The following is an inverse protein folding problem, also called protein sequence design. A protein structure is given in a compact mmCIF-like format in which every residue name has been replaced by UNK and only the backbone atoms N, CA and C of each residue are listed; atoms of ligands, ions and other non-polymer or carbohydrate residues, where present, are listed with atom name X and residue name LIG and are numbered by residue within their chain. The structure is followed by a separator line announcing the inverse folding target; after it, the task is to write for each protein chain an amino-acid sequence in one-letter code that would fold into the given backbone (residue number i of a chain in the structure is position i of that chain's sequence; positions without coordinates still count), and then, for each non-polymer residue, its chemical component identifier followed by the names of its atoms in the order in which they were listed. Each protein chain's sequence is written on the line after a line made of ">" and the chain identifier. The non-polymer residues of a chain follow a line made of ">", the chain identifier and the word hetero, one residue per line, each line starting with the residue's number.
data_IF_338682431456
#
_entry.id   IF_338682431456
#
_cell.length_a   1.000
_cell.length_b   1.000
_cell.length_c   1.000
_cell.angle_alpha   90.00
_cell.angle_beta   90.00
_cell.angle_gamma   90.00
#
_symmetry.space_group_name_H-M   'P 1'
#
loop_
_entity.id
_entity.type
_entity.pdbx_description
1 polymer ?
#
# COMPACT_ATOMS: atom_id res chain seq x y z
N UNK A 1 11.79 2.05 25.88
CA UNK A 1 10.31 2.68 25.40
C UNK A 1 10.42 4.25 25.46
N UNK A 2 10.07 4.73 24.21
CA UNK A 2 10.65 5.88 24.26
C UNK A 2 9.23 6.58 23.82
N UNK A 3 8.43 6.40 25.35
CA UNK A 3 6.63 7.14 25.15
C UNK A 3 6.46 8.29 25.10
N UNK A 4 7.44 9.45 25.53
CA UNK A 4 7.59 10.19 25.45
C UNK A 4 7.61 11.27 23.71
N UNK A 5 8.26 10.73 22.88
CA UNK A 5 8.65 10.88 21.56
C UNK A 5 7.01 10.36 20.83
N UNK A 6 5.94 9.39 21.07
CA UNK A 6 5.57 9.06 20.58
C UNK A 6 4.06 9.93 20.54
N UNK A 7 3.87 11.22 21.17
CA UNK A 7 3.05 11.56 21.80
C UNK A 7 3.05 13.10 20.66
N UNK A 8 4.62 13.67 20.93
CA UNK A 8 4.94 14.36 19.64
C UNK A 8 4.61 14.39 18.27
N UNK A 9 5.40 12.63 17.70
CA UNK A 9 5.33 12.85 16.46
C UNK A 9 3.56 12.04 16.46
N UNK A 10 3.29 11.39 17.32
CA UNK A 10 2.12 10.97 16.87
C UNK A 10 0.94 12.11 16.63
N UNK A 11 0.72 13.52 17.52
CA UNK A 11 -0.23 14.12 17.34
C UNK A 11 0.48 15.31 16.07
N UNK A 12 1.80 14.89 15.63
CA UNK A 12 2.68 15.25 14.08
C UNK A 12 1.76 15.09 12.83
N UNK A 13 1.83 13.63 13.05
CA UNK A 13 1.58 12.90 12.03
C UNK A 13 0.42 12.58 11.89
N UNK A 14 -0.88 12.92 12.85
CA UNK A 14 -2.50 12.98 12.69
C UNK A 14 -2.05 10.92 13.43
N UNK A 15 -3.33 10.97 14.27
CA UNK A 15 -3.73 9.60 14.78
C UNK A 15 -4.60 9.19 13.49
N UNK A 16 -3.98 7.87 12.51
CA UNK A 16 -4.12 7.10 11.89
C UNK A 16 -3.85 7.74 10.23
N UNK A 17 -2.59 8.15 10.19
CA UNK A 17 -2.37 7.90 8.56
C UNK A 17 -2.26 6.41 8.17
N UNK A 18 -3.43 6.45 7.47
CA UNK A 18 -3.71 5.14 7.01
C UNK A 18 -3.22 4.48 5.78
N UNK A 19 -2.67 3.89 5.30
CA UNK A 19 -1.75 3.75 4.29
C UNK A 19 -2.45 3.20 3.17
N UNK A 20 -4.05 3.33 3.19
CA UNK A 20 -4.94 3.21 1.97
C UNK A 20 -5.10 4.75 1.24
N UNK A 21 -5.29 5.61 2.86
CA UNK A 21 -5.42 7.09 2.47
C UNK A 21 -4.09 7.04 0.82
N UNK A 22 -2.86 6.63 1.68
CA UNK A 22 -1.45 7.04 0.71
C UNK A 22 -1.64 6.41 -0.58
N UNK A 23 -1.91 4.95 -0.35
CA UNK A 23 -1.92 4.08 -1.73
C UNK A 23 -3.16 4.78 -2.87
N UNK A 24 -4.40 5.41 -2.34
CA UNK A 24 -5.75 5.94 -3.54
C UNK A 24 -5.24 7.41 -3.92
N UNK A 25 -4.41 8.47 -3.05
CA UNK A 25 -4.34 9.72 -3.01
C UNK A 25 -3.01 9.98 -3.33
N UNK A 26 -1.68 9.05 -3.50
CA UNK A 26 -0.95 9.08 -3.94
C UNK A 26 -0.69 9.49 -5.79
N UNK A 27 -1.27 8.13 -6.17
CA UNK A 27 -1.33 8.25 -7.91
C UNK A 27 -1.78 9.15 -8.86
N UNK A 28 -2.74 10.09 -7.80
CA UNK A 28 -3.47 11.07 -8.54
C UNK A 28 -2.66 11.76 -8.37
N UNK A 29 -1.68 12.42 -7.37
CA UNK A 29 -0.38 12.98 -6.97
C UNK A 29 0.43 13.25 -8.16
N UNK A 30 1.13 12.02 -7.91
CA UNK A 30 2.17 11.69 -8.71
C UNK A 30 1.14 11.81 -10.59
N UNK A 31 0.25 11.27 -10.77
CA UNK A 31 -0.26 11.83 -12.10
C UNK A 31 -0.57 13.13 -12.34
N UNK A 32 -1.15 13.79 -11.46
CA UNK A 32 -1.26 15.51 -11.31
C UNK A 32 0.06 16.31 -12.03
N UNK A 33 1.21 15.55 -11.07
CA UNK A 33 2.42 16.28 -10.78
C UNK A 33 3.06 15.94 -12.55
N UNK A 34 2.85 15.27 -12.82
CA UNK A 34 3.35 14.37 -13.96
C UNK A 34 2.81 15.25 -15.77
N UNK A 35 1.71 15.66 -15.00
CA UNK A 35 0.88 16.26 -16.11
C UNK A 35 1.50 17.58 -16.25
N UNK A 36 1.66 18.64 -15.14
CA UNK A 36 2.20 19.78 -15.15
C UNK A 36 3.88 19.90 -15.08
N UNK A 37 4.59 18.70 -15.29
CA UNK A 37 5.77 18.87 -15.43
C UNK A 37 6.46 18.19 -16.95
N UNK A 38 5.07 17.68 -17.69
CA UNK A 38 5.25 17.21 -18.85
C UNK A 38 5.93 15.62 -18.98
N UNK A 39 5.79 15.02 -17.80
CA UNK A 39 6.18 13.82 -17.86
C UNK A 39 5.59 12.98 -18.24
N UNK A 40 6.30 11.52 -18.91
CA UNK A 40 5.38 10.40 -19.22
C UNK A 40 4.46 9.49 -17.51
N UNK A 41 3.37 9.96 -17.59
CA UNK A 41 2.94 9.11 -16.46
C UNK A 41 3.05 8.04 -16.26
N UNK A 42 2.82 7.29 -17.76
CA UNK A 42 2.91 5.51 -17.50
C UNK A 42 4.43 5.18 -16.51
N UNK A 43 5.18 5.73 -17.11
CA UNK A 43 6.63 5.69 -16.79
C UNK A 43 6.98 5.90 -15.09
N UNK A 44 6.49 7.16 -14.99
CA UNK A 44 6.53 7.74 -13.33
C UNK A 44 5.79 6.82 -12.49
N UNK A 45 4.58 6.41 -12.72
CA UNK A 45 3.82 5.53 -11.62
C UNK A 45 4.63 4.50 -11.63
N UNK A 46 5.27 3.59 -12.74
CA UNK A 46 6.28 2.12 -12.94
C UNK A 46 7.20 2.41 -11.70
N UNK A 47 8.04 4.00 -11.68
CA UNK A 47 9.01 4.05 -11.02
C UNK A 47 8.49 4.15 -9.61
N UNK A 48 7.72 5.07 -9.56
CA UNK A 48 7.30 5.09 -8.04
C UNK A 48 6.49 3.57 -7.54
N UNK A 49 5.82 3.05 -8.25
CA UNK A 49 5.24 1.26 -7.68
C UNK A 49 5.97 0.99 -6.96
N UNK A 50 7.56 0.40 -7.26
CA UNK A 50 8.79 0.26 -6.71
C UNK A 50 8.89 0.30 -5.21
N UNK A 51 8.60 1.58 -4.80
CA UNK A 51 9.18 2.63 -3.95
C UNK A 51 7.92 2.52 -2.50
N UNK A 52 6.51 1.93 -2.76
CA UNK A 52 5.21 1.38 -2.36
C UNK A 52 5.86 0.37 -0.89
N UNK A 53 6.27 -0.66 -1.72
CA UNK A 53 6.63 -1.90 -0.93
C UNK A 53 7.80 -1.57 -0.18
N UNK A 54 8.59 -1.40 -0.58
CA UNK A 54 10.09 -0.98 0.28
C UNK A 54 9.75 0.24 1.25
N UNK A 55 8.97 0.89 1.35
CA UNK A 55 8.42 2.11 2.27
C UNK A 55 7.48 1.47 3.17
N UNK A 56 6.65 0.21 2.76
CA UNK A 56 6.01 -0.36 3.87
C UNK A 56 6.66 -1.31 5.07
N UNK A 57 7.81 -2.04 4.19
CA UNK A 57 9.19 -2.62 4.92
C UNK A 57 9.44 -1.45 6.49
N UNK A 58 9.66 -0.46 6.03
CA UNK A 58 10.00 0.23 7.44
C UNK A 58 8.78 0.41 8.21
N UNK A 59 7.35 0.87 7.57
CA UNK A 59 6.86 1.15 8.50
C UNK A 59 6.35 -0.03 8.89
N UNK A 60 6.89 -1.34 8.75
CA UNK A 60 5.92 -2.60 9.43
C UNK A 60 6.78 -2.79 10.56
N UNK A 61 8.16 -2.60 10.22
CA UNK A 61 8.98 -2.59 11.23
C UNK A 61 9.48 -1.72 12.61
N UNK A 62 8.45 -0.18 12.17
CA UNK A 62 8.48 0.60 13.07
C UNK A 62 6.83 0.29 14.04
N UNK A 63 6.24 -0.11 13.26
CA UNK A 63 5.06 -0.61 13.99
C UNK A 63 5.16 -1.62 15.09
N UNK A 64 6.26 -2.67 14.35
CA UNK A 64 6.56 -3.85 15.45
C UNK A 64 7.61 -3.07 16.63
N UNK A 65 8.65 -2.72 16.50
CA UNK A 65 9.10 -1.46 17.70
C UNK A 65 8.26 -1.12 18.50
N UNK A 66 6.74 -0.50 18.03
CA UNK A 66 6.45 -0.01 18.45
C UNK A 66 4.62 -0.54 19.43
N UNK A 67 4.87 -2.18 18.84
CA UNK A 67 3.98 -2.48 19.53
C UNK A 67 2.41 -2.41 19.33
N UNK A 68 2.39 -1.94 18.21
CA UNK A 68 0.78 -1.41 17.65
C UNK A 68 0.42 -2.46 16.72
N UNK A 69 -0.75 -1.97 16.08
CA UNK A 69 -1.46 -3.26 14.38
C UNK A 69 -0.80 -4.58 15.06
N UNK A 70 -1.83 -4.56 15.95
CA UNK A 70 -1.59 -6.04 16.95
C UNK A 70 -2.55 -7.36 16.32
N UNK A 71 -2.14 -8.67 16.51
CA UNK A 71 -2.58 -9.94 16.24
C UNK A 71 -3.34 -10.33 17.19
N UNK A 72 -3.98 -11.53 17.32
CA UNK A 72 -4.63 -12.38 18.05
C UNK A 72 -3.60 -12.73 19.63
N UNK A 73 -4.57 -12.40 20.41
CA UNK A 73 -3.96 -13.11 21.94
C UNK A 73 -3.42 -14.78 21.62
N UNK A 74 -2.50 -14.79 21.68
CA UNK A 74 -1.81 -16.57 21.74
C UNK A 74 -0.35 -16.96 22.46
N UNK A 75 -0.85 -18.44 22.95
CA UNK A 75 0.57 -18.64 23.92
C UNK A 75 1.67 -18.65 23.48
N UNK A 76 1.77 -19.05 22.39
CA UNK A 76 3.18 -18.68 21.41
C UNK A 76 3.37 -17.44 20.70
N UNK A 77 2.92 -16.70 20.90
CA UNK A 77 3.03 -15.25 20.32
C UNK A 77 3.88 -14.34 21.09
N UNK A 78 4.83 -13.42 20.44
CA UNK A 78 5.41 -12.69 21.32
C UNK A 78 4.60 -11.81 21.98
N UNK A 79 6.05 -11.58 23.55
CA UNK A 79 5.19 -10.40 24.60
C UNK A 79 5.65 -9.06 23.79
N UNK A 80 4.02 -8.59 24.41
CA UNK A 80 3.72 -7.19 23.71
C UNK A 80 4.12 -6.28 25.13
N UNK A 81 5.42 -5.37 25.06
CA UNK A 81 5.18 -5.05 26.71
C UNK A 81 3.97 -3.75 25.97
N UNK A 82 3.35 -3.24 25.80
CA UNK A 82 2.62 -2.54 25.72
C UNK A 82 1.01 -2.79 26.50
N UNK A 83 1.14 -4.09 25.92
CA UNK A 83 -0.13 -4.54 26.62
C UNK A 83 -0.21 -5.76 27.87
N UNK A 84 1.03 -6.05 28.08
CA UNK A 84 1.24 -7.27 28.84
C UNK A 84 0.54 -8.22 28.42
N UNK A 85 0.89 -8.50 27.16
CA UNK A 85 0.31 -9.87 26.87
C UNK A 85 1.18 -10.26 25.56
N UNK A 86 0.87 -11.72 25.58
CA UNK A 86 1.17 -12.65 24.00
C UNK A 86 0.65 -12.33 23.01
N UNK A 87 1.20 -12.02 22.02
CA UNK A 87 0.29 -11.45 20.69
C UNK A 87 0.83 -12.29 19.28
N UNK A 88 0.30 -12.85 18.37
CA UNK A 88 0.67 -13.12 17.20
C UNK A 88 1.59 -11.79 16.28
N UNK A 89 2.56 -11.85 15.95
CA UNK A 89 2.88 -10.93 15.22
C UNK A 89 2.71 -10.52 14.10
N UNK A 90 2.02 -9.86 13.34
CA UNK A 90 1.24 -9.70 12.37
C UNK A 90 1.86 -8.89 11.53
N UNK A 91 2.50 -8.36 12.17
CA UNK A 91 3.51 -6.91 11.87
C UNK A 91 4.78 -7.73 10.93
N UNK A 92 5.21 -8.69 11.37
CA UNK A 92 6.50 -9.40 10.44
C UNK A 92 5.86 -10.12 9.71
N UNK A 93 4.89 -10.44 9.60
CA UNK A 93 3.81 -11.44 8.45
C UNK A 93 3.72 -10.24 7.86
N UNK A 94 2.90 -9.15 7.91
CA UNK A 94 3.13 -8.26 6.62
C UNK A 94 4.64 -7.55 5.78
N UNK A 95 5.77 -7.61 6.81
CA UNK A 95 6.87 -7.22 6.43
C UNK A 95 7.15 -7.93 5.48
N UNK A 96 6.90 -9.56 5.86
CA UNK A 96 7.06 -10.97 5.15
C UNK A 96 6.45 -10.46 3.70
N UNK A 97 5.42 -9.93 3.69
CA UNK A 97 4.57 -9.20 2.09
C UNK A 97 5.20 -8.54 1.54
N UNK A 98 5.31 -7.46 2.27
CA UNK A 98 6.04 -6.56 1.32
C UNK A 98 7.33 -6.86 0.87
N UNK A 99 7.91 -7.09 2.08
CA UNK A 99 9.45 -7.88 1.29
C UNK A 99 9.93 -8.83 -0.22
N UNK A 100 8.39 -9.55 0.13
CA UNK A 100 7.97 -10.61 -1.09
C UNK A 100 7.45 -9.38 -2.10
N UNK A 101 6.88 -9.00 -2.24
CA UNK A 101 6.20 -8.36 -3.20
C UNK A 101 7.22 -7.42 -3.73
N UNK A 102 8.02 -7.09 -3.03
CA UNK A 102 9.21 -5.42 -3.40
C UNK A 102 10.20 -6.14 -4.60
N UNK A 103 10.67 -7.33 -4.05
CA UNK A 103 11.46 -8.38 -4.69
C UNK A 103 11.00 -8.79 -5.89
N UNK A 104 9.81 -9.27 -5.90
CA UNK A 104 8.82 -9.83 -7.23
C UNK A 104 8.97 -8.42 -7.87
N UNK A 105 8.13 -7.12 -7.76
CA UNK A 105 8.41 -6.12 -8.45
C UNK A 105 9.51 -5.68 -8.69
N UNK A 106 10.87 -5.83 -8.20
CA UNK A 106 12.07 -5.64 -8.63
C UNK A 106 12.47 -6.82 -10.16
N UNK A 107 12.30 -7.59 -10.06
CA UNK A 107 12.44 -9.07 -11.24
C UNK A 107 11.43 -8.36 -12.28
N UNK A 108 10.29 -8.34 -11.80
CA UNK A 108 9.02 -8.23 -12.89
C UNK A 108 8.75 -6.58 -13.52
N UNK A 109 9.18 -5.83 -13.27
CA UNK A 109 9.76 -4.58 -14.05
C UNK A 109 10.56 -4.53 -15.45
N UNK A 110 11.44 -5.34 -15.53
CA UNK A 110 11.95 -5.74 -16.85
C UNK A 110 11.16 -6.34 -17.58
N UNK A 111 9.82 -7.09 -17.16
CA UNK A 111 8.82 -7.68 -18.10
C UNK A 111 7.57 -6.86 -18.32
N UNK A 112 7.37 -6.15 -17.43
CA UNK A 112 6.04 -5.11 -17.51
C UNK A 112 5.86 -4.59 -18.56
N UNK A 113 4.62 -4.20 -19.13
CA UNK A 113 4.10 -3.09 -19.56
C UNK A 113 4.23 -2.06 -18.78
N UNK A 114 4.87 -1.69 -19.44
CA UNK A 114 4.75 0.49 -19.30
C UNK A 114 3.39 1.03 -18.63
N UNK A 115 3.01 1.15 -16.84
CA UNK A 115 1.93 1.71 -16.62
C UNK A 115 1.09 0.58 -15.83
N UNK A 116 1.32 -0.86 -16.23
CA UNK A 116 0.86 -1.91 -15.09
C UNK A 116 1.35 -2.28 -13.82
N UNK A 117 2.41 -1.76 -13.71
CA UNK A 117 3.06 -1.80 -12.21
C UNK A 117 2.18 -1.63 -11.05
N UNK A 118 1.55 -0.54 -11.07
CA UNK A 118 1.07 0.42 -9.94
C UNK A 118 -0.42 -0.82 -10.04
N UNK A 119 -1.24 -0.73 -11.28
CA UNK A 119 -2.62 -1.84 -10.79
C UNK A 119 -2.52 -3.04 -10.21
N UNK A 120 -0.69 -3.85 -10.72
CA UNK A 120 -0.40 -5.24 -10.23
C UNK A 120 -0.09 -5.19 -9.05
N UNK A 121 0.81 -4.21 -8.44
CA UNK A 121 1.08 -3.78 -6.98
C UNK A 121 -0.16 -3.68 -6.13
N UNK A 122 -1.12 -3.04 -6.52
CA UNK A 122 -2.37 -2.52 -6.02
C UNK A 122 -3.16 -4.05 -5.57
N UNK A 123 -3.42 -4.94 -6.84
CA UNK A 123 -4.22 -6.04 -6.52
C UNK A 123 -3.78 -6.83 -5.53
N UNK A 124 -1.75 -6.97 -5.98
CA UNK A 124 -1.01 -8.35 -5.13
C UNK A 124 -0.74 -7.68 -3.37
N UNK A 125 -1.08 -6.58 -3.09
CA UNK A 125 -1.18 -5.80 -1.73
C UNK A 125 -2.23 -5.89 -1.06
N UNK A 126 -3.63 -5.51 -1.93
CA UNK A 126 -5.10 -5.51 -1.53
C UNK A 126 -5.32 -7.12 -0.97
N UNK A 127 -4.85 -7.96 -1.64
CA UNK A 127 -5.26 -9.69 -1.64
C UNK A 127 -3.94 -9.80 -0.21
N UNK A 128 -2.83 -9.88 -0.26
CA UNK A 128 -1.85 -9.75 0.96
C UNK A 128 -2.87 -9.23 2.14
N UNK A 129 -2.81 -7.77 2.09
CA UNK A 129 -3.92 -7.21 3.32
C UNK A 129 -5.15 -7.67 3.71
N UNK A 130 -6.06 -8.38 2.84
CA UNK A 130 -6.92 -8.82 2.63
C UNK A 130 -7.02 -9.87 3.80
N UNK A 131 -5.99 -11.12 3.78
CA UNK A 131 -5.49 -12.36 4.51
C UNK A 131 -4.68 -11.74 6.19
N UNK A 132 -4.13 -10.99 5.77
CA UNK A 132 -4.01 -10.63 7.34
C UNK A 132 -4.65 -9.95 8.23
N UNK A 133 -5.68 -9.47 7.78
CA UNK A 133 -6.62 -8.23 8.14
C UNK A 133 -7.21 -9.11 9.44
N UNK A 134 -7.46 -10.75 9.03
CA UNK A 134 -8.05 -11.79 9.64
C UNK A 134 -7.31 -12.40 10.88
N UNK A 135 -5.61 -11.54 11.14
CA UNK A 135 -4.57 -12.32 12.01
C UNK A 135 -4.74 -11.06 13.11
N UNK A 136 -5.09 -9.90 12.81
CA UNK A 136 -5.55 -8.81 13.73
C UNK A 136 -6.64 -8.52 14.67
N UNK A 137 -6.62 -7.89 15.36
CA UNK A 137 -7.35 -7.78 16.74
C UNK A 137 -7.80 -6.39 16.16
N UNK A 138 -9.22 -6.22 15.41
CA UNK A 138 -10.12 -5.26 15.28
C UNK A 138 -11.37 -5.42 15.22
N UNK A 139 -12.07 -4.33 15.64
CA UNK A 139 -14.07 -4.83 15.46
C UNK A 139 -14.33 -5.00 14.37
N UNK A 140 -15.49 -5.79 14.50
CA UNK A 140 -16.13 -6.35 13.12
C UNK A 140 -17.10 -5.40 12.77
N UNK A 141 -17.26 -5.10 11.36
CA UNK A 141 -18.14 -4.18 11.17
C UNK A 141 -19.27 -4.56 10.61
N UNK A 142 -19.35 -5.62 10.19
CA UNK A 142 -20.28 -6.89 9.44
C UNK A 142 -19.74 -8.28 9.65
N UNK A 143 -20.82 -9.15 10.54
CA UNK A 143 -19.94 -10.55 10.51
C UNK A 143 -18.87 -10.61 10.69
N UNK A 144 -18.16 -10.99 10.08
CA UNK A 144 -16.72 -11.74 10.70
C UNK A 144 -15.85 -10.75 9.30
N UNK A 145 -16.45 -9.53 8.85
CA UNK A 145 -15.69 -8.76 7.58
C UNK A 145 -15.36 -7.09 8.75
N UNK A 146 -14.14 -6.83 8.45
CA UNK A 146 -13.77 -5.46 9.16
C UNK A 146 -13.49 -4.82 8.12
N UNK A 147 -13.39 -3.69 8.35
CA UNK A 147 -13.68 -2.04 7.27
C UNK A 147 -12.90 -2.67 6.35
N UNK A 148 -11.36 -2.75 6.74
CA UNK A 148 -10.51 -2.87 5.91
C UNK A 148 -10.51 -4.12 4.52
N UNK A 149 -11.38 -5.18 5.23
CA UNK A 149 -11.25 -6.01 4.06
C UNK A 149 -12.79 -5.45 2.61
N UNK A 150 -13.28 -4.66 3.08
CA UNK A 150 -14.54 -4.22 2.34
C UNK A 150 -13.38 -2.84 1.47
N UNK A 151 -11.81 -2.18 1.89
CA UNK A 151 -11.08 -1.62 0.84
C UNK A 151 -10.44 -2.39 0.28
N UNK A 152 -10.16 -3.16 1.01
CA UNK A 152 -9.32 -4.60 0.08
C UNK A 152 -9.94 -4.77 -1.48
N UNK A 153 -11.32 -4.93 -1.23
CA UNK A 153 -12.17 -5.71 -2.73
C UNK A 153 -11.98 -4.30 -3.33
N UNK A 154 -12.43 -3.34 -2.64
CA UNK A 154 -12.61 -2.15 -4.07
C UNK A 154 -10.99 -1.74 -4.26
N UNK A 155 -9.94 -2.26 -3.52
CA UNK A 155 -8.57 -1.83 -4.30
C UNK A 155 -8.39 -2.77 -5.12
N UNK A 156 -8.64 -4.20 -5.17
CA UNK A 156 -8.72 -5.45 -6.41
C UNK A 156 -9.49 -5.17 -7.26
N UNK A 157 -10.68 -4.08 -7.25
CA UNK A 157 -11.62 -3.86 -8.19
C UNK A 157 -11.04 -2.85 -9.12
N UNK A 158 -10.59 -1.79 -8.09
CA UNK A 158 -9.70 -1.28 -8.62
C UNK A 158 -8.67 -0.78 -9.65
N UNK A 159 -7.74 -2.09 -9.25
CA UNK A 159 -6.54 -2.53 -10.13
C UNK A 159 -6.77 -3.60 -11.18
N UNK A 160 -8.14 -4.16 -11.00
CA UNK A 160 -8.26 -4.83 -12.22
C UNK A 160 -9.04 -4.08 -13.49
N UNK A 161 -9.75 -3.31 -12.83
CA UNK A 161 -10.23 -1.98 -13.83
C UNK A 161 -8.88 -0.81 -14.67
N UNK A 162 -8.55 -0.97 -13.68
CA UNK A 162 -7.21 0.33 -13.98
C UNK A 162 -6.20 -0.73 -15.29
N UNK A 163 -6.24 -2.02 -14.88
CA UNK A 163 -5.51 -3.08 -15.99
C UNK A 163 -5.66 -3.04 -17.00
N UNK A 164 -7.27 -3.05 -16.95
CA UNK A 164 -8.45 -3.19 -18.24
C UNK A 164 -8.22 -1.66 -19.47
N UNK A 165 -8.31 -0.40 -18.61
CA UNK A 165 -8.24 0.60 -18.99
C UNK A 165 -6.89 1.28 -19.49
N UNK A 166 -5.69 0.81 -19.04
CA UNK A 166 -4.44 0.93 -19.57
C UNK A 166 -3.88 -0.12 -20.82
N UNK A 167 -4.64 -1.41 -20.57
CA UNK A 167 -4.71 -2.23 -22.08
C UNK A 167 -5.31 -1.67 -23.28
N UNK A 168 -6.52 -1.00 -23.00
CA UNK A 168 -7.31 -0.84 -23.98
C UNK A 168 -7.19 1.14 -24.55
N UNK A 169 -6.76 1.31 -23.52
CA UNK A 169 -6.70 2.96 -23.87
C UNK A 169 -5.46 3.54 -24.14
N UNK A 170 -4.20 3.17 -23.72
CA UNK A 170 -3.15 3.28 -23.58
C UNK A 170 -2.80 4.15 -24.57
N UNK A 171 -2.67 4.26 -25.85
CA UNK A 171 -2.33 4.64 -26.99
C UNK A 171 -3.06 6.08 -27.03
N UNK A 172 -4.32 5.96 -26.73
CA UNK A 172 -5.82 7.25 -26.89
C UNK A 172 -5.38 8.01 -26.14
N UNK A 173 -4.55 7.79 -24.94
CA UNK A 173 -4.38 8.56 -23.67
C UNK A 173 -3.07 9.28 -23.66
N UNK A 174 -1.94 8.54 -24.46
CA UNK A 174 -1.10 9.03 -24.98
C UNK A 174 -0.76 10.02 -26.24
N UNK A 175 -1.48 9.57 -27.05
CA UNK A 175 -1.81 11.04 -28.22
C UNK A 175 -2.67 12.33 -27.40
N UNK A 176 -3.58 11.99 -27.07
CA UNK A 176 -3.81 13.01 -25.94
C UNK A 176 -3.19 14.17 -25.12
N UNK A 177 -1.98 13.58 -24.52
CA UNK A 177 -0.89 13.77 -23.62
C UNK A 177 -0.17 14.26 -24.57
N UNK A 178 0.59 13.83 -25.47
CA UNK A 178 1.35 14.66 -26.73
C UNK A 178 0.88 16.11 -27.36
N UNK A 179 -0.24 15.58 -27.83
CA UNK A 179 -1.05 16.80 -28.26
C UNK A 179 -1.39 18.01 -27.80
N UNK A 180 -1.54 17.87 -26.28
CA UNK A 180 -1.82 18.67 -25.01
C UNK A 180 -0.23 19.35 -24.75
N UNK A 181 0.84 18.70 -24.95
CA UNK A 181 2.43 19.41 -24.87
C UNK A 181 2.70 20.37 -26.44
N UNK A 182 2.16 19.93 -27.16
CA UNK A 182 2.60 20.15 -28.65
C UNK A 182 2.07 21.64 -28.99
N UNK A 183 0.70 21.88 -27.87
CA UNK A 183 0.11 22.76 -28.17
C UNK A 183 0.55 23.88 -27.02
N UNK A 184 1.25 23.59 -26.15
CA UNK A 184 1.75 24.72 -25.23
C UNK A 184 3.16 25.36 -25.47
#
# INVERSE_FOLDING_TARGET
>A
YLGGLNTVFGDLVGTGANYFGTLFVSPIMVALFGLLLGWDIFKLMDIITVVYPFRLIFVKLACFCQGCCRGFICSYGLYNYATNQREFPVQLVELGFAATIFVFLLFWRKKAKEGTMFPIYLIIYCATRFFSEFLRVEENVFLIFKKYHILCLIGIIVGVFLLFVIEKYKERIRRFYGDYFDAV
#
